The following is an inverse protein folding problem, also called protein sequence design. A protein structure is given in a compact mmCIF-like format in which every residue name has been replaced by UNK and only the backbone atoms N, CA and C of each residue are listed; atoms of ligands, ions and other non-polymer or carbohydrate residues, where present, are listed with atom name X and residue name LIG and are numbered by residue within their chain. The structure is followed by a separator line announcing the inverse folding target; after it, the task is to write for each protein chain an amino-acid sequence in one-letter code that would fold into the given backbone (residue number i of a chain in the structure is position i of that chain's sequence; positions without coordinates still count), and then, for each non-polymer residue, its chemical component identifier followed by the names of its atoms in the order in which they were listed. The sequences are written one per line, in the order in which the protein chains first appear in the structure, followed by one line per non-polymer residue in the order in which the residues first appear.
data_IF_822318283385
#
_entry.id   IF_822318283385
#
_cell.length_a   1.000
_cell.length_b   1.000
_cell.length_c   1.000
_cell.angle_alpha   90.00
_cell.angle_beta   90.00
_cell.angle_gamma   90.00
#
_symmetry.space_group_name_H-M   'P 1'
#
loop_
_entity.id
_entity.type
_entity.pdbx_description
1 polymer ?
#
# COMPACT_ATOMS: atom_id res chain seq x y z
N UNK A 1 1.86 13.05 -33.61
CA UNK A 1 1.78 13.14 -32.14
C UNK A 1 1.57 11.96 -31.71
N UNK A 2 2.29 12.05 -30.30
CA UNK A 2 2.36 10.50 -29.73
C UNK A 2 1.35 11.16 -28.22
N UNK A 3 0.18 10.35 -28.51
CA UNK A 3 -0.99 10.74 -27.93
C UNK A 3 -0.55 9.48 -26.66
N UNK A 4 0.51 9.52 -25.90
CA UNK A 4 1.03 8.63 -24.93
C UNK A 4 -0.27 9.00 -23.47
N UNK A 5 -1.10 7.68 -23.30
CA UNK A 5 -1.92 7.90 -22.10
C UNK A 5 -1.62 8.37 -21.15
N UNK A 6 -1.85 8.69 -20.28
CA UNK A 6 -1.58 8.86 -19.13
C UNK A 6 -2.87 7.55 -18.25
N UNK A 7 -2.00 6.75 -18.08
CA UNK A 7 -2.22 6.17 -17.22
C UNK A 7 -2.32 6.22 -15.44
N UNK A 8 -3.25 7.20 -15.61
CA UNK A 8 -3.77 7.32 -14.01
C UNK A 8 -4.33 6.20 -13.23
N UNK A 9 -3.63 4.99 -13.25
CA UNK A 9 -3.48 3.64 -11.94
C UNK A 9 -3.69 4.51 -10.95
N UNK A 10 -4.01 5.02 -10.20
CA UNK A 10 -3.40 5.54 -8.65
C UNK A 10 -3.39 4.09 -7.71
N UNK A 11 -2.46 3.71 -8.09
CA UNK A 11 -1.57 3.10 -7.42
C UNK A 11 -1.59 3.91 -5.81
N UNK A 12 -2.05 4.15 -5.21
CA UNK A 12 -2.27 5.01 -4.38
C UNK A 12 -1.37 4.21 -2.81
N UNK A 13 -0.05 4.78 -3.69
CA UNK A 13 1.26 4.17 -2.29
C UNK A 13 0.77 4.29 -1.16
N UNK A 14 -0.26 3.39 -0.34
CA UNK A 14 0.05 3.48 0.90
C UNK A 14 1.06 3.30 1.95
N UNK A 15 1.84 4.85 1.96
CA UNK A 15 2.54 5.12 2.65
C UNK A 15 2.76 5.20 4.04
N UNK A 16 2.73 3.92 4.97
CA UNK A 16 2.77 3.99 6.44
C UNK A 16 3.99 3.57 7.10
N UNK A 17 4.15 4.44 7.91
CA UNK A 17 5.18 4.35 9.23
C UNK A 17 4.75 2.62 9.75
N UNK A 18 5.81 1.89 9.82
CA UNK A 18 6.52 0.41 10.18
C UNK A 18 6.16 0.48 11.77
N UNK A 19 5.60 -0.45 12.43
CA UNK A 19 5.62 -0.34 13.78
C UNK A 19 6.85 -1.13 14.32
N UNK A 20 7.79 -1.61 13.57
CA UNK A 20 8.51 -2.17 13.75
C UNK A 20 10.06 -0.90 13.59
N UNK A 21 10.17 -0.77 12.66
CA UNK A 21 11.72 0.46 12.36
C UNK A 21 10.52 1.97 11.99
N UNK A 22 11.51 2.53 13.61
CA UNK A 22 10.56 4.27 13.94
C UNK A 22 11.21 4.92 12.77
N UNK A 23 11.72 4.67 11.56
CA UNK A 23 11.85 5.27 10.55
C UNK A 23 11.62 5.04 9.29
N UNK A 24 11.14 3.55 9.04
CA UNK A 24 11.15 3.11 8.18
C UNK A 24 9.79 2.92 7.45
N UNK A 25 9.31 3.53 5.64
CA UNK A 25 8.02 3.42 5.45
C UNK A 25 7.87 2.00 4.88
N UNK A 26 6.87 1.20 4.89
CA UNK A 26 6.27 0.47 3.95
C UNK A 26 5.50 1.11 2.35
N UNK A 27 5.74 0.15 1.57
CA UNK A 27 5.31 0.54 0.49
C UNK A 27 4.01 -0.30 0.38
N UNK A 28 2.63 -0.37 -0.71
CA UNK A 28 1.95 -1.35 -0.94
C UNK A 28 2.30 -2.64 -1.70
N UNK A 29 2.24 -3.31 -1.53
CA UNK A 29 2.46 -5.00 -1.91
C UNK A 29 0.95 -5.29 -2.61
N UNK A 30 0.17 -5.81 -2.20
CA UNK A 30 -1.10 -6.37 -2.05
C UNK A 30 -2.20 -5.92 -1.92
N UNK A 31 -3.47 -5.83 -2.27
CA UNK A 31 -4.68 -5.41 -2.31
C UNK A 31 -6.10 -6.04 -2.29
N UNK A 32 -6.21 -6.69 -1.46
CA UNK A 32 -7.47 -7.73 -1.13
C UNK A 32 -8.33 -7.23 -0.89
N UNK A 33 -9.44 -6.33 -1.93
CA UNK A 33 -10.86 -5.77 -1.34
C UNK A 33 -12.15 -7.32 -1.48
N UNK A 34 -12.85 -7.01 -0.20
CA UNK A 34 -13.85 -7.84 0.04
C UNK A 34 -15.30 -7.25 0.43
N UNK A 35 -15.78 -7.05 -0.73
CA UNK A 35 -17.02 -6.13 -0.25
C UNK A 35 -16.37 -4.65 0.05
N UNK A 36 -16.73 -4.39 1.42
CA UNK A 36 -16.45 -3.46 2.39
C UNK A 36 -15.14 -3.28 2.81
N UNK A 37 -13.89 -4.41 3.29
CA UNK A 37 -12.86 -4.39 3.91
C UNK A 37 -12.08 -4.41 2.24
N UNK A 38 -11.00 -3.62 2.96
CA UNK A 38 -9.60 -3.34 1.97
C UNK A 38 -8.35 -4.29 2.91
N UNK A 39 -7.81 -5.71 2.69
CA UNK A 39 -6.75 -5.85 3.57
C UNK A 39 -5.45 -5.81 2.08
N UNK A 40 -4.76 -4.72 2.46
CA UNK A 40 -3.09 -4.37 2.42
C UNK A 40 -2.22 -4.98 3.01
N UNK A 41 -1.74 -5.45 2.12
CA UNK A 41 -0.40 -6.47 3.06
C UNK A 41 1.03 -5.29 2.45
N UNK A 42 2.37 -4.91 3.32
CA UNK A 42 2.43 -4.29 3.71
C UNK A 42 3.94 -4.70 4.52
N UNK A 43 5.25 -3.96 3.55
CA UNK A 43 6.13 -4.83 3.68
C UNK A 43 7.31 -3.66 4.22
N UNK A 44 7.90 -3.15 5.23
CA UNK A 44 8.65 -1.89 5.22
C UNK A 44 10.16 -2.19 4.82
N UNK A 45 10.65 -1.34 3.57
CA UNK A 45 11.69 -1.83 2.74
C UNK A 45 13.37 -1.50 3.57
N UNK A 46 13.45 -0.96 4.72
CA UNK A 46 14.12 -0.69 5.95
C UNK A 46 14.70 -2.29 6.70
N UNK A 47 13.52 -2.40 7.07
CA UNK A 47 13.45 -3.86 8.32
C UNK A 47 13.01 -5.28 8.05
N UNK A 48 12.61 -5.11 6.36
CA UNK A 48 11.72 -6.04 6.15
C UNK A 48 10.67 -6.74 6.77
N UNK A 49 9.79 -6.20 7.53
CA UNK A 49 8.99 -6.47 8.75
C UNK A 49 7.74 -6.33 7.59
N UNK A 50 7.12 -7.34 7.86
CA UNK A 50 5.81 -7.45 6.96
C UNK A 50 4.35 -7.49 7.88
N UNK A 51 3.42 -6.65 7.60
CA UNK A 51 2.37 -6.35 8.15
C UNK A 51 1.09 -6.71 7.33
N UNK A 52 0.29 -6.74 8.15
CA UNK A 52 -1.15 -6.33 7.17
C UNK A 52 -2.58 -5.12 7.95
N UNK A 53 -2.52 -4.52 7.23
CA UNK A 53 -3.87 -3.78 7.45
C UNK A 53 -5.11 -3.70 6.83
N UNK A 54 -6.14 -3.80 7.37
CA UNK A 54 -7.29 -4.02 7.38
C UNK A 54 -8.51 -2.57 6.83
N UNK A 55 -8.55 -1.92 6.01
CA UNK A 55 -9.25 -0.41 5.72
C UNK A 55 -10.51 -0.88 5.00
N UNK A 56 -11.42 -0.34 6.06
CA UNK A 56 -13.24 -0.54 6.04
C UNK A 56 -13.43 0.79 5.46
N UNK A 57 -14.33 1.11 4.61
CA UNK A 57 -14.85 2.18 3.81
C UNK A 57 -16.22 2.70 4.16
N UNK A 58 -16.55 3.29 5.55
CA UNK A 58 -17.82 3.79 5.94
C UNK A 58 -18.64 4.14 5.17
#
# INVERSE_FOLDING_TARGET
MNDECPEQGMEEEIKTQCPNCETGTAGQMEKQRRNDEVTVALTCDECGHEWTRVLRFE
#
